data_IF_082213936513
#
_entry.id   IF_082213936513
#
_cell.length_a   1.000
_cell.length_b   1.000
_cell.length_c   1.000
_cell.angle_alpha   90.00
_cell.angle_beta   90.00
_cell.angle_gamma   90.00
#
_symmetry.space_group_name_H-M   'P 1'
#
loop_
_entity.id
_entity.type
_entity.pdbx_description
1 polymer ?
#
# COMPACT_ATOMS: atom_id res chain seq x y z
N UNK A 1 12.13 -10.57 -3.36
CA UNK A 1 11.61 -10.36 -2.31
C UNK A 1 10.59 -8.91 -2.61
N UNK A 2 9.20 -10.20 -3.28
CA UNK A 2 7.98 -9.33 -3.75
C UNK A 2 6.74 -9.54 -3.04
N UNK A 3 6.04 -8.14 -2.65
CA UNK A 3 4.47 -8.81 -2.46
C UNK A 3 3.92 -8.49 -3.49
N UNK A 4 2.54 -9.11 -3.40
CA UNK A 4 1.65 -8.90 -4.27
C UNK A 4 0.39 -9.29 -3.99
N UNK A 5 -0.44 -8.01 -3.35
CA UNK A 5 -1.93 -7.78 -3.41
C UNK A 5 -2.95 -8.65 -4.86
N UNK A 6 -3.53 -9.21 -4.43
CA UNK A 6 -5.25 -9.99 -5.50
C UNK A 6 -6.07 -9.12 -4.63
N UNK A 7 -6.52 -8.52 -5.74
CA UNK A 7 -7.72 -8.00 -5.68
C UNK A 7 -8.49 -7.44 -4.93
N UNK A 8 -7.97 -6.51 -4.30
CA UNK A 8 -8.06 -5.59 -2.96
C UNK A 8 -9.62 -4.80 -2.63
N UNK A 9 -10.26 -5.63 -2.10
CA UNK A 9 -11.81 -5.26 -2.00
C UNK A 9 -12.13 -4.58 -0.66
N UNK A 10 -12.69 -3.13 -0.87
CA UNK A 10 -13.29 -2.32 0.28
C UNK A 10 -14.88 -2.15 0.53
N UNK A 11 -15.30 -1.48 1.65
CA UNK A 11 -16.19 -1.45 2.23
C UNK A 11 -16.91 -0.11 1.91
N UNK A 12 -17.99 0.75 1.24
CA UNK A 12 -18.16 1.81 1.08
C UNK A 12 -18.65 2.54 2.30
N UNK A 13 -18.07 3.25 3.09
CA UNK A 13 -18.27 3.72 4.27
C UNK A 13 -18.70 5.08 4.01
N UNK A 14 -19.52 5.99 5.29
CA UNK A 14 -19.57 7.11 4.77
C UNK A 14 -18.31 8.17 5.22
N UNK A 15 -17.40 8.03 4.71
CA UNK A 15 -16.78 9.52 5.14
C UNK A 15 -16.97 10.80 4.25
N UNK A 16 -16.70 11.91 4.74
CA UNK A 16 -16.96 13.26 4.46
C UNK A 16 -15.60 13.02 2.94
N UNK A 17 -14.62 12.36 3.05
CA UNK A 17 -13.75 12.43 2.16
C UNK A 17 -13.28 10.77 2.07
N UNK A 18 -13.51 10.30 1.32
CA UNK A 18 -12.91 8.29 0.87
C UNK A 18 -11.57 8.71 -0.11
N UNK A 19 -11.41 9.29 -0.88
CA UNK A 19 -10.46 9.63 -1.70
C UNK A 19 -8.93 8.82 -1.18
N UNK A 20 -8.60 8.72 -0.13
CA UNK A 20 -7.53 7.99 0.59
C UNK A 20 -7.50 6.62 0.23
N UNK A 21 -8.80 5.75 0.61
CA UNK A 21 -8.93 4.31 0.80
C UNK A 21 -9.29 4.35 -0.91
N UNK A 22 -9.78 5.11 -1.70
CA UNK A 22 -9.43 4.68 -3.06
C UNK A 22 -8.48 4.53 -4.07
N UNK A 23 -7.57 5.47 -3.71
CA UNK A 23 -6.20 5.75 -3.79
C UNK A 23 -5.37 4.68 -3.29
N UNK A 24 -5.21 4.39 -2.07
CA UNK A 24 -4.59 3.38 -1.33
C UNK A 24 -4.85 1.69 -2.38
N UNK A 25 -5.99 1.47 -2.55
CA UNK A 25 -6.75 0.35 -3.04
C UNK A 25 -6.00 0.10 -4.12
N UNK A 26 -6.39 1.12 -5.46
CA UNK A 26 -5.99 1.22 -6.83
C UNK A 26 -4.43 1.04 -6.63
N UNK A 27 -3.61 1.50 -5.50
CA UNK A 27 -2.07 1.48 -5.46
C UNK A 27 -1.59 -0.08 -5.21
N UNK A 28 -2.18 -0.71 -3.91
CA UNK A 28 -2.19 -1.90 -3.80
C UNK A 28 -2.10 -3.00 -5.28
N UNK A 29 -3.99 -2.48 -5.54
CA UNK A 29 -3.92 -3.99 -6.48
C UNK A 29 -3.47 -3.53 -7.44
N UNK A 30 -3.32 -2.88 -8.57
CA UNK A 30 -2.10 -2.68 -9.52
C UNK A 30 -0.26 -2.59 -9.59
N UNK A 31 0.04 -2.97 -8.13
CA UNK A 31 1.55 -3.16 -8.61
C UNK A 31 1.88 -4.39 -7.57
N UNK A 32 2.77 -4.86 -8.88
CA UNK A 32 4.10 -5.92 -7.73
C UNK A 32 5.10 -4.93 -6.89
N UNK A 33 4.80 -4.98 -5.87
CA UNK A 33 6.30 -4.32 -4.90
C UNK A 33 6.92 -5.08 -4.50
N UNK A 34 8.64 -4.50 -4.84
CA UNK A 34 9.78 -4.69 -3.86
C UNK A 34 9.72 -4.43 -2.63
N UNK A 35 10.04 -5.10 -1.39
CA UNK A 35 9.91 -4.25 -0.29
C UNK A 35 11.33 -4.76 0.29
N UNK A 36 11.67 -3.11 1.29
CA UNK A 36 12.36 -3.42 2.41
C UNK A 36 11.91 -2.71 3.71
N UNK A 37 12.79 -4.23 4.50
CA UNK A 37 12.30 -3.62 6.08
C UNK A 37 13.80 -3.36 6.58
N UNK A 38 13.76 -1.90 7.15
CA UNK A 38 14.95 -1.05 8.18
C UNK A 38 14.26 -0.10 8.49
N UNK A 39 15.04 0.20 9.80
CA UNK A 39 14.58 1.08 10.86
C UNK A 39 13.39 0.92 11.48
N UNK A 40 12.99 -0.79 11.55
CA UNK A 40 11.19 -0.33 11.87
C UNK A 40 10.37 0.23 10.92
N UNK A 41 10.63 0.03 9.20
CA UNK A 41 10.01 0.56 8.22
C UNK A 41 9.97 -0.70 7.67
N UNK A 42 8.44 -0.80 6.60
CA UNK A 42 8.49 -1.50 5.74
C UNK A 42 8.42 -0.36 4.49
N UNK A 43 9.44 -0.67 3.92
CA UNK A 43 8.82 0.41 2.76
C UNK A 43 8.54 -0.38 1.15
N UNK A 44 7.78 -0.28 0.58
CA UNK A 44 7.28 -1.19 -0.76
C UNK A 44 7.75 0.24 -1.82
N UNK A 45 8.15 -0.09 -2.85
CA UNK A 45 8.06 0.36 -4.08
C UNK A 45 8.15 -0.44 -5.23
N UNK A 46 7.86 0.43 -6.10
CA UNK A 46 7.57 -0.35 -7.57
C UNK A 46 9.04 -0.04 -8.93
N UNK A 47 8.79 0.25 -10.27
CA UNK A 47 9.91 0.57 -10.86
C UNK A 47 10.16 1.74 -11.04
N UNK A 48 9.09 2.87 -10.48
CA UNK A 48 9.13 4.61 -10.51
C UNK A 48 9.25 4.92 -8.80
N UNK A 49 9.73 3.74 -8.17
CA UNK A 49 10.26 4.30 -7.03
C UNK A 49 9.11 3.71 -5.58
N UNK A 50 9.79 4.53 -4.59
CA UNK A 50 8.74 4.44 -3.17
C UNK A 50 7.11 4.51 -3.39
N UNK A 51 6.08 3.59 -3.02
CA UNK A 51 4.86 4.05 -2.98
C UNK A 51 4.61 4.27 -1.31
N UNK A 52 4.91 3.18 -0.83
CA UNK A 52 3.93 3.23 0.77
C UNK A 52 5.18 3.07 1.13
N UNK A 53 5.00 3.32 2.51
CA UNK A 53 5.88 3.36 4.03
C UNK A 53 4.61 3.62 4.96
N UNK A 54 5.65 1.97 6.01
CA UNK A 54 4.70 1.46 7.05
C UNK A 54 5.69 1.58 8.28
N UNK A 55 5.04 2.36 9.33
CA UNK A 55 5.65 1.83 10.59
C UNK A 55 5.29 0.70 11.63
N UNK A 56 6.61 0.17 12.01
CA UNK A 56 6.42 -1.21 13.06
C UNK A 56 5.80 -0.52 14.08
N UNK A 57 4.34 -0.90 14.69
CA UNK A 57 3.54 -0.63 15.80
C UNK A 57 3.74 -2.16 16.73
N UNK A 58 3.76 -2.87 16.93
CA UNK A 58 4.30 -4.23 17.15
C UNK A 58 5.97 -4.12 18.02
#
# INVERSE_FOLDING_TARGET
>A
NTIIFKDAISTRMACRDNTKSDLYRETITENSFSFLVKNNRLVLSDSEGERLRFKKID
#
